data_IF_136567682986
#
_entry.id   IF_136567682986
#
_cell.length_a   1.000
_cell.length_b   1.000
_cell.length_c   1.000
_cell.angle_alpha   90.00
_cell.angle_beta   90.00
_cell.angle_gamma   90.00
#
_symmetry.space_group_name_H-M   'P 1'
#
loop_
_entity.id
_entity.type
_entity.pdbx_description
1 polymer ?
#
# COMPACT_ATOMS: atom_id res chain seq x y z
N UNK A 1 -9.58 -0.84 -6.83
CA UNK A 1 -8.60 -1.56 -7.25
C UNK A 1 -7.85 -1.13 -8.35
N UNK A 2 -6.76 -1.13 -8.62
CA UNK A 2 -5.71 -0.49 -10.12
C UNK A 2 -4.95 -1.80 -10.01
N UNK A 3 -5.22 -2.63 -10.59
CA UNK A 3 -4.65 -3.81 -11.22
C UNK A 3 -4.09 -4.30 -12.23
N UNK A 4 -2.29 -4.46 -12.42
CA UNK A 4 -1.58 -4.48 -13.88
C UNK A 4 -2.09 -3.47 -14.87
N UNK A 5 -2.32 -2.22 -14.21
CA UNK A 5 -2.39 -1.13 -14.75
C UNK A 5 -1.43 -0.38 -15.33
N UNK A 6 -1.68 0.87 -16.05
CA UNK A 6 -0.55 1.50 -16.39
C UNK A 6 -0.91 2.86 -16.64
N UNK A 7 -0.68 4.30 -16.48
CA UNK A 7 -0.95 5.63 -16.82
C UNK A 7 -2.27 5.19 -15.82
N UNK A 8 -2.70 5.52 -14.92
CA UNK A 8 -3.63 5.63 -14.57
C UNK A 8 -3.85 6.83 -13.14
N UNK A 9 -5.12 7.41 -13.40
CA UNK A 9 -5.77 8.74 -11.94
C UNK A 9 -6.55 7.75 -11.45
N UNK A 10 -6.38 8.01 -9.91
CA UNK A 10 -7.15 7.81 -9.23
C UNK A 10 -7.57 9.03 -8.34
N UNK A 11 -8.53 9.88 -8.89
CA UNK A 11 -8.53 11.66 -7.89
C UNK A 11 -10.25 11.67 -7.51
N UNK A 12 -10.16 12.66 -6.41
CA UNK A 12 -11.39 12.91 -5.79
C UNK A 12 -12.86 11.84 -5.88
N UNK A 13 -12.19 10.55 -4.72
CA UNK A 13 -12.83 9.73 -4.37
C UNK A 13 -13.15 9.74 -3.49
N UNK A 14 -14.38 8.94 -2.72
CA UNK A 14 -14.42 8.79 -1.50
C UNK A 14 -14.26 7.22 -1.67
N UNK A 15 -13.21 6.67 -0.63
CA UNK A 15 -13.05 5.32 -0.07
C UNK A 15 -13.19 5.13 1.42
N UNK A 16 -13.83 4.48 2.29
CA UNK A 16 -14.41 4.37 3.32
C UNK A 16 -15.65 3.16 3.64
N UNK A 17 -15.21 2.76 4.70
CA UNK A 17 -15.70 1.61 5.37
C UNK A 17 -15.84 -0.33 4.58
N UNK A 18 -14.21 -0.06 4.00
CA UNK A 18 -13.77 -1.47 3.12
C UNK A 18 -13.05 -1.92 3.86
N UNK A 19 -11.87 -2.99 3.33
CA UNK A 19 -11.21 -3.94 3.80
C UNK A 19 -10.12 -3.15 3.61
N UNK A 20 -9.97 -2.72 2.68
CA UNK A 20 -8.64 -1.46 1.92
C UNK A 20 -9.64 -0.54 1.09
N UNK A 21 -8.98 1.04 1.48
CA UNK A 21 -9.36 1.88 0.78
C UNK A 21 -9.15 1.95 -0.72
N UNK A 22 -7.92 1.89 -1.03
CA UNK A 22 -7.46 2.38 -2.39
C UNK A 22 -6.39 0.62 -2.73
N UNK A 23 -6.33 0.20 -3.49
CA UNK A 23 -5.41 -0.93 -4.00
C UNK A 23 -4.49 -0.46 -5.41
N UNK A 24 -3.66 0.05 -5.21
CA UNK A 24 -2.91 -0.14 -6.61
C UNK A 24 -1.83 -1.42 -6.83
N UNK A 25 -2.11 -2.33 -7.07
CA UNK A 25 -1.45 -3.73 -7.61
C UNK A 25 -0.84 -4.54 -8.41
N UNK A 26 0.66 -5.11 -8.96
CA UNK A 26 0.80 -5.51 -9.93
C UNK A 26 0.87 -7.09 -9.57
N UNK A 27 0.45 -8.06 -9.95
CA UNK A 27 0.53 -9.51 -9.88
C UNK A 27 1.18 -10.41 -11.26
N UNK A 28 1.79 -11.15 -10.91
CA UNK A 28 1.78 -12.43 -11.46
C UNK A 28 1.10 -13.28 -12.57
N UNK A 29 1.88 -13.61 -13.78
CA UNK A 29 0.73 -14.55 -14.51
C UNK A 29 0.00 -13.83 -15.32
N UNK A 30 -0.09 -12.69 -15.35
CA UNK A 30 -1.59 -11.48 -16.41
C UNK A 30 -0.57 -11.56 -17.91
N UNK A 31 -1.60 -11.48 -18.21
CA UNK A 31 -1.39 -10.91 -19.75
C UNK A 31 -0.91 -9.58 -19.82
N UNK A 32 -1.22 -8.47 -19.04
CA UNK A 32 -0.56 -7.55 -18.85
C UNK A 32 0.05 -6.77 -17.44
N UNK A 33 1.39 -6.88 -17.35
CA UNK A 33 2.39 -7.07 -16.31
C UNK A 33 3.03 -5.72 -15.94
N UNK A 34 3.87 -5.08 -15.11
CA UNK A 34 4.78 -3.89 -15.19
C UNK A 34 3.61 -2.86 -14.69
N UNK A 35 3.02 -2.93 -13.71
CA UNK A 35 2.02 -1.87 -13.49
C UNK A 35 3.18 -0.69 -12.70
N UNK A 36 2.39 0.40 -13.64
CA UNK A 36 3.15 1.89 -13.11
C UNK A 36 2.44 3.00 -13.79
N UNK A 37 3.23 3.97 -13.20
CA UNK A 37 2.83 5.48 -13.56
C UNK A 37 1.21 5.76 -13.21
N UNK A 38 0.88 5.41 -11.81
CA UNK A 38 0.06 5.78 -11.21
C UNK A 38 -0.60 6.79 -10.52
N UNK A 39 -1.16 7.66 -10.44
CA UNK A 39 -1.27 8.80 -9.59
C UNK A 39 -2.94 8.68 -8.64
N UNK A 40 -2.50 8.82 -7.44
CA UNK A 40 -3.44 8.76 -6.47
C UNK A 40 -3.56 9.69 -5.66
N UNK A 41 -4.61 10.79 -6.17
CA UNK A 41 -4.59 12.31 -5.66
C UNK A 41 -5.87 12.80 -5.03
N UNK A 42 -5.96 13.62 -4.23
CA UNK A 42 -7.31 14.45 -3.45
C UNK A 42 -8.49 13.53 -3.30
N UNK A 43 -8.26 11.86 -2.91
CA UNK A 43 -8.87 10.82 -2.32
C UNK A 43 -9.37 11.26 -1.00
N UNK A 44 -10.61 10.87 -0.42
CA UNK A 44 -11.21 10.66 1.25
C UNK A 44 -10.76 9.57 1.10
N UNK A 45 -10.00 9.19 1.96
CA UNK A 45 -9.26 7.69 2.52
C UNK A 45 -9.86 7.29 3.78
N UNK A 46 -10.57 6.97 4.91
CA UNK A 46 -11.18 6.75 5.59
C UNK A 46 -11.98 5.34 6.49
N UNK A 47 -12.12 5.14 7.73
CA UNK A 47 -12.29 3.93 7.89
C UNK A 47 -12.33 2.89 7.67
N UNK A 48 -11.26 2.44 6.95
CA UNK A 48 -11.04 1.19 5.89
C UNK A 48 -11.37 0.15 6.82
N UNK A 49 -12.14 -0.20 7.68
CA UNK A 49 -11.98 -1.46 8.74
C UNK A 49 -12.87 -2.70 9.03
N UNK A 50 -13.58 -2.57 7.86
CA UNK A 50 -13.98 -3.44 7.51
C UNK A 50 -13.52 -5.20 7.69
N UNK A 51 -13.82 -6.19 8.23
CA UNK A 51 -13.26 -7.63 8.15
C UNK A 51 -12.91 -8.17 6.77
N UNK A 52 -12.03 -8.87 6.19
CA UNK A 52 -11.76 -9.42 4.60
C UNK A 52 -13.16 -10.30 4.31
N UNK A 53 -13.22 -10.08 3.40
CA UNK A 53 -14.37 -11.14 2.88
C UNK A 53 -14.31 -11.94 1.35
N UNK A 54 -13.00 -11.73 0.95
CA UNK A 54 -12.67 -12.00 -0.17
C UNK A 54 -12.49 -13.45 0.00
N UNK A 55 -12.62 -14.15 -0.70
CA UNK A 55 -12.72 -16.16 -0.93
C UNK A 55 -11.44 -16.37 -0.83
N UNK A 56 -11.29 -17.60 0.13
CA UNK A 56 -10.08 -18.47 0.35
C UNK A 56 -9.17 -18.62 -0.95
N UNK A 57 -7.55 -17.71 -0.70
CA UNK A 57 -6.68 -18.71 -2.20
C UNK A 57 -7.11 -17.42 -3.34
N UNK A 58 -7.92 -16.02 -2.67
CA UNK A 58 -7.81 -14.36 -4.17
C UNK A 58 -6.43 -13.75 -3.20
N UNK A 59 -5.52 -13.92 -3.61
CA UNK A 59 -4.55 -12.77 -3.15
C UNK A 59 -5.06 -11.16 -2.60
N UNK A 60 -6.35 -10.63 -2.94
CA UNK A 60 -6.90 -10.00 -2.03
C UNK A 60 -7.31 -10.01 -0.87
N UNK A 61 -7.49 -11.42 -0.47
CA UNK A 61 -7.56 -11.51 0.32
C UNK A 61 -6.52 -11.77 1.60
N UNK A 62 -5.50 -11.33 1.23
CA UNK A 62 -4.37 -11.23 2.29
C UNK A 62 -3.96 -9.69 2.68
N UNK A 63 -4.95 -8.89 1.71
CA UNK A 63 -5.24 -7.02 2.15
C UNK A 63 -5.67 -7.19 4.01
N UNK A 64 -4.59 -6.63 4.68
CA UNK A 64 -5.23 -6.40 6.01
C UNK A 64 -6.44 -5.38 5.94
N UNK A 65 -7.66 -6.04 7.15
CA UNK A 65 -8.45 -4.78 7.36
C UNK A 65 -8.17 -3.80 8.00
N UNK A 66 -8.43 -2.37 7.37
CA UNK A 66 -7.55 -1.18 8.11
C UNK A 66 -6.57 -0.19 7.00
N UNK A 67 -6.73 -0.79 6.19
CA UNK A 67 -5.36 -0.35 4.92
C UNK A 67 -6.17 0.84 4.00
N UNK A 68 -5.59 1.61 4.43
CA UNK A 68 -5.79 3.32 3.94
C UNK A 68 -5.30 2.83 1.78
N UNK A 69 -4.69 3.08 1.53
CA UNK A 69 -3.57 2.70 0.76
C UNK A 69 -2.58 1.77 0.63
N UNK A 70 -2.88 0.76 -0.50
CA UNK A 70 -1.76 -0.39 -0.57
C UNK A 70 -1.30 -0.35 -2.21
N UNK A 71 0.17 -0.06 -2.57
CA UNK A 71 1.21 -0.37 -3.51
C UNK A 71 1.60 -1.51 -3.15
N UNK A 72 1.58 -2.49 -4.32
CA UNK A 72 1.98 -3.94 -4.49
C UNK A 72 2.30 -4.12 -5.53
N UNK A 73 4.15 -3.99 -5.42
CA UNK A 73 4.98 -4.66 -6.11
C UNK A 73 4.82 -3.62 -7.58
N UNK A 74 4.14 -2.31 -7.28
CA UNK A 74 4.54 -1.59 -8.80
C UNK A 74 5.04 -0.52 -8.62
N UNK A 75 5.31 0.44 -10.05
CA UNK A 75 6.96 1.73 -10.21
C UNK A 75 5.99 2.85 -10.38
N UNK A 76 6.64 3.52 -10.30
CA UNK A 76 6.26 5.42 -10.49
C UNK A 76 5.14 5.39 -10.45
N UNK A 77 5.09 5.30 -8.91
CA UNK A 77 3.27 5.87 -7.91
C UNK A 77 3.70 7.11 -7.86
N UNK A 78 2.99 8.23 -7.66
CA UNK A 78 2.60 9.56 -6.96
C UNK A 78 1.34 9.07 -6.25
N UNK A 79 1.19 9.50 -5.29
CA UNK A 79 0.28 9.81 -3.84
C UNK A 79 0.42 11.14 -3.43
N UNK A 80 -0.55 12.03 -3.51
CA UNK A 80 -0.96 13.84 -3.24
C UNK A 80 -1.73 14.17 -2.98
N UNK A 81 -2.39 14.97 -1.99
CA UNK A 81 -3.21 15.61 -1.38
C UNK A 81 -4.04 14.75 -1.02
N UNK A 82 -4.15 13.51 -1.18
CA UNK A 82 -4.79 12.77 -0.27
C UNK A 82 -5.37 12.73 1.10
N UNK A 83 -6.67 12.57 1.62
CA UNK A 83 -6.60 12.75 3.35
C UNK A 83 -6.90 11.44 3.66
N UNK A 84 -6.26 10.92 4.61
CA UNK A 84 -6.57 9.36 5.06
C UNK A 84 -6.42 9.25 6.71
N UNK A 85 -7.72 8.88 6.82
CA UNK A 85 -8.26 9.44 8.68
C UNK A 85 -8.73 7.60 9.13
N UNK A 86 -8.38 7.52 10.46
CA UNK A 86 -8.54 6.22 10.85
C UNK A 86 -8.42 5.03 9.78
N UNK A 87 -7.69 4.21 9.87
CA UNK A 87 -7.53 3.37 8.82
C UNK A 87 -6.52 2.37 9.96
N UNK A 88 -6.95 1.17 10.42
CA UNK A 88 -6.69 0.30 12.21
C UNK A 88 -5.14 -0.28 11.70
N UNK A 89 -5.23 -0.78 10.48
CA UNK A 89 -3.67 -1.05 10.11
C UNK A 89 -2.44 -0.27 9.69
N UNK A 90 -3.04 0.31 8.57
CA UNK A 90 -1.70 1.74 8.18
C UNK A 90 -2.50 2.50 7.13
N UNK A 91 -2.19 3.73 7.42
CA UNK A 91 -2.85 4.86 6.46
C UNK A 91 -2.36 4.07 4.16
N UNK A 92 -1.22 4.09 4.62
CA UNK A 92 -0.55 3.48 3.17
C UNK A 92 0.33 2.44 3.05
N UNK A 93 0.42 1.17 2.81
CA UNK A 93 1.25 -0.16 2.87
C UNK A 93 2.30 0.26 1.58
N UNK A 94 3.29 0.32 1.32
CA UNK A 94 4.11 -0.14 0.25
C UNK A 94 4.74 -1.55 0.49
N UNK A 95 4.75 -2.18 -0.37
CA UNK A 95 5.64 -3.75 0.08
C UNK A 95 5.83 -4.22 -1.07
N UNK A 96 6.87 -5.08 -1.64
CA UNK A 96 7.30 -6.16 -2.70
C UNK A 96 5.74 -7.77 -2.63
N UNK A 97 5.39 -8.36 -3.69
CA UNK A 97 4.85 -9.49 -4.07
C UNK A 97 5.38 -10.60 -2.96
N UNK A 98 6.85 -10.31 -2.43
CA UNK A 98 6.97 -11.53 -1.59
C UNK A 98 6.81 -11.59 -0.06
N UNK A 99 5.92 -10.58 0.17
CA UNK A 99 5.29 -9.84 1.75
C UNK A 99 4.16 -11.76 1.38
N UNK A 100 3.55 -11.97 0.69
CA UNK A 100 1.88 -12.91 0.48
C UNK A 100 3.03 -14.36 0.57
N UNK A 101 4.46 -14.75 0.21
CA UNK A 101 5.04 -16.28 0.35
C UNK A 101 4.85 -17.16 -0.37
N UNK A 102 4.07 -16.13 -1.57
CA UNK A 102 3.93 -17.26 -2.19
C UNK A 102 4.83 -17.34 -3.74
N UNK A 103 5.12 -18.59 -4.28
CA UNK A 103 6.25 -18.30 -5.57
C UNK A 103 6.51 -17.70 -6.85
N UNK A 104 7.23 -16.99 -7.18
CA UNK A 104 6.79 -16.22 -8.32
C UNK A 104 7.43 -17.51 -9.61
N UNK A 105 6.33 -17.83 -10.48
CA UNK A 105 6.84 -18.89 -11.32
C UNK A 105 7.13 -17.75 -12.40
N UNK A 106 6.41 -16.98 -12.94
CA UNK A 106 6.48 -15.82 -14.00
C UNK A 106 8.23 -15.15 -14.05
N UNK A 107 8.68 -15.41 -15.37
CA UNK A 107 10.30 -15.05 -15.10
C UNK A 107 10.18 -13.55 -15.41
N UNK A 108 9.05 -12.99 -16.12
CA UNK A 108 9.38 -11.40 -16.20
C UNK A 108 8.87 -11.11 -15.33
N UNK A 109 8.05 -11.80 -14.31
CA UNK A 109 7.40 -10.98 -13.16
C UNK A 109 8.89 -9.71 -12.32
N UNK A 110 8.05 -8.72 -12.14
CA UNK A 110 9.15 -7.69 -11.23
C UNK A 110 8.33 -7.50 -9.79
N UNK A 111 8.90 -8.31 -8.81
CA UNK A 111 8.00 -8.47 -7.15
C UNK A 111 8.29 -7.00 -6.49
N UNK A 112 9.54 -6.51 -7.02
CA UNK A 112 9.53 -4.82 -6.28
C UNK A 112 8.97 -3.63 -6.48
N UNK A 113 8.85 -2.92 -5.37
CA UNK A 113 7.59 -1.53 -5.66
C UNK A 113 9.06 -0.73 -5.66
N UNK A 114 8.93 0.33 -6.86
CA UNK A 114 10.05 1.48 -7.14
C UNK A 114 9.54 2.60 -6.85
N UNK A 115 10.44 4.03 -7.06
CA UNK A 115 10.22 5.35 -7.31
C UNK A 115 8.76 5.74 -7.03
N UNK A 116 8.44 4.95 -5.72
CA UNK A 116 7.22 4.75 -4.88
C UNK A 116 7.27 6.61 -4.17
N UNK A 117 6.56 7.62 -4.61
CA UNK A 117 6.46 9.00 -3.99
C UNK A 117 4.86 9.76 -3.31
N UNK A 118 5.56 9.78 -2.00
CA UNK A 118 4.25 9.98 -1.17
C UNK A 118 4.47 11.81 -0.69
N UNK A 119 3.46 12.77 -0.96
CA UNK A 119 3.64 13.96 -0.40
C UNK A 119 2.51 14.87 -0.55
N UNK A 120 2.54 15.79 0.45
CA UNK A 120 1.62 16.58 0.60
C UNK A 120 -0.23 15.74 0.99
N UNK A 121 -0.03 15.05 1.87
CA UNK A 121 -0.77 13.88 2.18
C UNK A 121 -1.52 14.95 3.87
N UNK A 122 -2.43 14.89 4.02
CA UNK A 122 -2.86 14.77 5.39
C UNK A 122 -2.93 13.51 5.89
N UNK A 123 -3.22 13.13 7.57
CA UNK A 123 -2.71 11.91 8.21
C UNK A 123 -3.01 12.19 9.18
N UNK A 124 -4.41 11.28 9.88
CA UNK A 124 -5.03 11.50 11.43
C UNK A 124 -5.62 10.27 11.71
N UNK A 125 -5.18 9.91 12.91
CA UNK A 125 -5.37 8.57 13.25
C UNK A 125 -4.96 7.39 12.57
N UNK A 126 -5.48 6.16 12.55
CA UNK A 126 -4.76 4.83 12.49
C UNK A 126 -3.98 4.14 12.82
N UNK A 127 -3.35 2.90 12.92
CA UNK A 127 -2.46 2.11 13.10
C UNK A 127 -2.82 1.59 14.29
N UNK A 128 -3.69 1.62 14.92
CA UNK A 128 -4.33 0.71 16.17
C UNK A 128 -4.40 -0.30 16.40
N UNK A 129 -4.81 -1.10 15.42
CA UNK A 129 -5.18 -2.21 15.60
C UNK A 129 -5.09 -3.16 13.99
N UNK A 130 -4.25 -3.28 13.91
CA UNK A 130 -3.15 -4.04 12.76
C UNK A 130 -3.95 -5.55 12.61
N UNK A 131 -4.26 -5.77 11.41
CA UNK A 131 -4.85 -7.24 10.82
C UNK A 131 -3.88 -7.71 10.21
N UNK A 132 -2.68 -7.69 10.63
CA UNK A 132 -1.75 -8.64 10.13
C UNK A 132 -0.83 -8.87 10.89
N UNK A 133 0.05 -10.41 11.01
CA UNK A 133 1.01 -10.99 12.11
C UNK A 133 1.85 -9.40 12.01
N UNK A 134 2.58 -9.36 10.82
CA UNK A 134 3.73 -8.49 10.94
C UNK A 134 3.90 -6.93 11.64
N UNK A 135 2.63 -6.41 11.33
CA UNK A 135 2.21 -5.23 11.64
C UNK A 135 2.00 -5.70 13.46
N UNK A 136 1.38 -6.54 13.63
CA UNK A 136 0.99 -6.71 15.33
C UNK A 136 2.60 -6.89 15.66
N UNK A 137 3.11 -7.43 15.17
CA UNK A 137 4.71 -7.41 15.94
C UNK A 137 5.62 -6.55 15.98
N UNK A 138 5.47 -5.76 14.76
CA UNK A 138 5.80 -4.17 14.59
C UNK A 138 5.17 -3.47 15.65
N UNK A 139 3.96 -3.43 15.72
CA UNK A 139 3.37 -2.58 17.43
C UNK A 139 3.67 -3.30 18.58
N UNK A 140 3.58 -4.69 18.62
CA UNK A 140 4.20 -5.15 20.25
C UNK A 140 5.70 -4.83 20.25
N UNK A 141 6.42 -4.72 19.33
CA UNK A 141 7.97 -4.52 19.73
C UNK A 141 8.35 -2.67 19.80
N UNK A 142 7.18 -1.99 19.22
CA UNK A 142 7.26 -0.80 19.66
C UNK A 142 6.48 -0.21 20.83
N UNK A 143 5.60 -0.97 21.11
CA UNK A 143 4.84 -0.69 21.96
C UNK A 143 3.64 1.12 21.55
N UNK A 144 3.94 1.58 20.38
CA UNK A 144 3.05 2.78 19.76
C UNK A 144 2.67 2.23 18.52
N UNK A 145 1.15 2.95 18.04
CA UNK A 145 0.76 2.81 16.39
C UNK A 145 1.12 2.73 15.63
N UNK A 146 0.61 1.49 14.11
CA UNK A 146 1.98 1.60 13.20
C UNK A 146 1.85 2.67 12.67
N UNK A 147 2.90 3.21 11.83
CA UNK A 147 2.80 4.42 11.06
C UNK A 147 2.50 4.80 9.92
N UNK A 148 1.95 5.91 9.70
CA UNK A 148 1.23 6.34 8.39
C UNK A 148 1.56 5.61 7.59
N UNK A 149 2.56 5.26 7.32
CA UNK A 149 3.24 4.41 5.86
C UNK A 149 4.35 4.00 6.48
N UNK A 150 4.11 2.40 6.05
CA UNK A 150 4.96 1.23 6.24
C UNK A 150 5.51 1.12 5.10
N UNK A 151 6.58 0.45 5.04
CA UNK A 151 7.23 -0.37 3.75
C UNK A 151 8.35 -1.49 4.37
N UNK A 152 7.77 -2.69 3.41
CA UNK A 152 8.48 -3.60 4.13
C UNK A 152 10.19 -4.12 3.86
N UNK A 153 10.56 -2.96 3.08
CA UNK A 153 12.11 -2.64 3.17
C UNK A 153 12.76 -3.41 2.22
N UNK A 154 11.90 -4.27 1.03
CA UNK A 154 12.34 -4.60 0.07
C UNK A 154 12.76 -3.95 -0.96
N UNK A 155 13.80 -3.94 -1.60
CA UNK A 155 14.51 -3.22 -2.60
C UNK A 155 14.66 -4.06 -4.38
N UNK A 156 14.73 -4.02 -5.40
CA UNK A 156 15.10 -4.49 -6.26
C UNK A 156 16.72 -4.62 -6.26
N UNK A 157 17.66 -5.41 -6.48
CA UNK A 157 19.08 -6.06 -5.92
C UNK A 157 19.90 -4.42 -6.57
N UNK A 158 20.00 -3.99 -5.95
CA UNK A 158 21.54 -2.45 -6.65
C UNK A 158 20.55 -1.65 -6.40
N UNK A 159 19.46 -1.23 -6.15
CA UNK A 159 18.84 -0.24 -5.50
C UNK A 159 18.84 -0.05 -3.89
N UNK A 160 18.58 1.43 -3.50
CA UNK A 160 18.30 1.56 -2.36
C UNK A 160 17.48 2.53 -2.09
N UNK A 161 16.84 2.27 -0.63
CA UNK A 161 15.40 2.76 -0.38
C UNK A 161 15.26 3.85 -0.72
N UNK A 162 15.85 5.01 -1.05
CA UNK A 162 15.87 5.95 -2.01
C UNK A 162 15.34 6.06 -3.22
N UNK A 163 15.33 5.41 -4.10
CA UNK A 163 14.95 4.39 -5.12
C UNK A 163 13.67 3.81 -5.23
N UNK A 164 13.26 3.57 -4.07
CA UNK A 164 11.89 2.75 -4.07
C UNK A 164 11.06 4.22 -3.06
N UNK A 165 11.26 4.63 -2.14
CA UNK A 165 10.28 5.58 -1.30
C UNK A 165 10.87 7.07 -0.99
N UNK A 166 10.21 7.78 -1.38
CA UNK A 166 10.32 9.42 -1.66
C UNK A 166 9.20 9.86 -0.63
N UNK A 167 9.56 10.54 0.75
CA UNK A 167 8.82 11.31 1.36
C UNK A 167 8.48 12.20 1.66
N UNK A 168 7.77 13.61 1.36
CA UNK A 168 7.81 15.01 1.62
C UNK A 168 6.47 15.65 1.79
N UNK A 169 7.04 16.74 2.84
CA UNK A 169 5.96 17.42 2.87
C UNK A 169 4.22 16.96 3.48
N UNK A 170 4.44 15.74 4.01
CA UNK A 170 3.00 15.28 5.03
C UNK A 170 2.67 15.70 6.16
N UNK A 171 3.36 16.79 6.50
CA UNK A 171 2.99 17.14 7.64
C UNK A 171 3.63 16.05 9.00
N UNK A 172 3.14 15.96 9.80
CA UNK A 172 3.60 15.34 11.36
C UNK A 172 3.44 13.64 10.83
N UNK A 173 3.03 13.09 9.43
CA UNK A 173 3.24 11.61 9.64
C UNK A 173 4.03 11.10 10.17
N UNK A 174 4.03 9.85 10.66
CA UNK A 174 4.84 8.71 10.86
C UNK A 174 5.64 8.04 9.60
N UNK A 175 6.36 7.30 9.69
CA UNK A 175 7.09 6.19 9.37
C UNK A 175 8.12 5.56 9.44
#
# INVERSE_FOLDING_TARGET
EIENSTFADVYDNVATNNTGGILVFDLPNLSVQGGRNTRVFNNQISNNNTANFAPEGNIVGSVPAGTGLMVLANDNIEVFGNNFVDNDSANVIVVSYFINGLPIDDPNYDPYPESIYIHDNTFTGGGETPDSEPLALLQSATGEPIPDVVWDGTALPGKQGKDILCISNNGDMSF
#
